data_IF_731955218441
#
_entry.id   IF_731955218441
#
_cell.length_a   1.000
_cell.length_b   1.000
_cell.length_c   1.000
_cell.angle_alpha   90.00
_cell.angle_beta   90.00
_cell.angle_gamma   90.00
#
_symmetry.space_group_name_H-M   'P 1'
#
loop_
_entity.id
_entity.type
_entity.pdbx_description
1 polymer ?
#
# COMPACT_ATOMS: atom_id res chain seq x y z
N UNK A 1 20.71 -3.87 2.58
CA UNK A 1 19.44 -3.51 1.73
C UNK A 1 20.58 -3.92 0.05
N UNK A 2 20.13 -4.78 -0.49
CA UNK A 2 20.29 -5.61 -1.39
C UNK A 2 19.11 -5.05 -2.49
N UNK A 3 20.07 -4.72 -3.84
CA UNK A 3 19.07 -4.24 -5.10
C UNK A 3 19.05 -5.43 -5.82
N UNK A 4 17.76 -5.78 -5.82
CA UNK A 4 17.50 -7.07 -6.65
C UNK A 4 16.90 -7.31 -7.94
N UNK A 5 16.29 -6.07 -8.58
CA UNK A 5 15.96 -5.90 -9.41
C UNK A 5 16.01 -4.18 -10.48
N UNK A 6 16.10 -3.88 -11.52
CA UNK A 6 16.00 -2.99 -11.88
C UNK A 6 15.21 -2.71 -13.26
N UNK A 7 14.59 -2.24 -13.71
CA UNK A 7 14.02 -1.36 -14.86
C UNK A 7 14.47 -0.35 -15.20
N UNK A 8 14.28 0.67 -16.42
CA UNK A 8 15.11 2.51 -16.90
C UNK A 8 14.54 2.65 -15.77
N UNK A 9 13.42 2.72 -14.50
CA UNK A 9 12.82 3.96 -14.10
C UNK A 9 12.51 3.41 -12.37
N UNK A 10 12.51 1.76 -12.44
CA UNK A 10 11.73 1.27 -11.23
C UNK A 10 13.27 0.07 -10.47
N UNK A 11 13.64 0.69 -9.45
CA UNK A 11 14.44 -0.16 -8.74
C UNK A 11 13.54 -1.00 -7.46
N UNK A 12 13.92 -2.48 -7.16
CA UNK A 12 13.44 -2.70 -6.48
C UNK A 12 14.45 -3.44 -5.42
N UNK A 13 14.30 -2.96 -4.39
CA UNK A 13 15.50 -3.43 -3.27
C UNK A 13 14.48 -4.44 -1.99
N UNK A 14 15.71 -5.32 -1.63
CA UNK A 14 14.86 -6.44 0.03
C UNK A 14 15.91 -5.83 0.66
N UNK A 15 15.27 -6.26 1.85
CA UNK A 15 15.98 -5.45 3.22
C UNK A 15 15.31 -7.13 3.72
N UNK A 16 16.87 -6.81 3.98
CA UNK A 16 16.95 -8.07 5.33
C UNK A 16 17.12 -8.13 6.96
N UNK A 17 15.94 -8.10 7.92
CA UNK A 17 15.43 -8.07 8.89
C UNK A 17 15.89 -9.32 10.00
N UNK A 18 16.69 -9.07 11.15
CA UNK A 18 17.16 -10.12 11.40
C UNK A 18 16.14 -10.78 12.72
N UNK A 19 15.36 -9.65 12.89
CA UNK A 19 14.12 -9.46 14.11
C UNK A 19 12.70 -9.86 13.68
N UNK A 20 12.56 -10.31 11.78
CA UNK A 20 11.29 -10.68 11.18
C UNK A 20 11.52 -11.59 10.22
N UNK A 21 10.90 -12.79 10.18
CA UNK A 21 10.64 -13.93 9.34
C UNK A 21 9.92 -13.37 7.81
N UNK A 22 9.26 -12.47 7.74
CA UNK A 22 8.21 -12.01 6.71
C UNK A 22 9.83 -11.27 5.94
N UNK A 23 9.69 -11.08 4.66
CA UNK A 23 10.07 -10.65 3.88
C UNK A 23 9.79 -8.93 2.99
N UNK A 24 10.36 -8.27 3.44
CA UNK A 24 10.79 -6.65 2.99
C UNK A 24 11.12 -6.04 1.79
N UNK A 25 10.18 -5.59 1.10
CA UNK A 25 10.78 -4.99 -0.07
C UNK A 25 10.29 -3.60 -0.09
N UNK A 26 11.31 -2.56 -0.98
CA UNK A 26 10.99 -1.37 -1.31
C UNK A 26 11.18 -1.13 -2.81
N UNK A 27 10.20 -0.43 -3.51
CA UNK A 27 10.12 -0.74 -4.62
C UNK A 27 10.18 1.31 -4.80
N UNK A 28 10.93 1.82 -5.99
CA UNK A 28 10.98 2.79 -5.87
C UNK A 28 10.66 3.41 -7.88
N UNK A 29 10.05 3.95 -8.10
CA UNK A 29 10.09 4.76 -9.12
C UNK A 29 9.90 6.12 -9.77
N UNK A 30 9.58 6.61 -11.08
CA UNK A 30 9.83 7.46 -11.17
C UNK A 30 8.30 8.65 -10.23
N UNK A 31 7.26 8.04 -10.22
CA UNK A 31 5.91 8.67 -9.71
C UNK A 31 6.45 8.80 -8.11
N UNK A 32 7.46 7.68 -7.32
CA UNK A 32 7.39 7.86 -5.98
C UNK A 32 8.57 9.16 -5.31
N UNK A 33 9.64 9.14 -6.78
CA UNK A 33 10.24 10.52 -6.57
C UNK A 33 9.50 11.72 -6.94
N UNK A 34 8.90 11.62 -7.52
CA UNK A 34 7.86 12.99 -7.82
C UNK A 34 6.97 13.50 -6.72
N UNK A 35 6.48 12.84 -6.16
CA UNK A 35 5.78 12.74 -4.63
C UNK A 35 6.60 12.85 -3.71
N UNK A 36 7.83 12.50 -3.67
CA UNK A 36 8.69 12.62 -1.97
C UNK A 36 9.35 13.67 -2.00
N UNK A 37 10.27 14.54 -3.91
CA UNK A 37 10.45 15.52 -3.65
C UNK A 37 10.11 16.60 -4.10
N UNK A 38 8.81 16.82 -4.67
CA UNK A 38 7.79 17.92 -5.23
C UNK A 38 6.60 17.90 -4.04
N UNK A 39 6.33 18.15 -2.84
CA UNK A 39 5.11 18.56 -2.21
C UNK A 39 4.28 19.63 -3.06
N UNK A 40 4.54 20.19 -3.76
CA UNK A 40 4.21 21.12 -4.72
C UNK A 40 2.84 20.62 -5.56
N UNK A 41 3.62 19.06 -6.08
CA UNK A 41 2.38 18.17 -6.55
C UNK A 41 1.21 17.95 -5.91
N UNK A 42 -0.18 18.78 -6.90
CA UNK A 42 -1.10 18.01 -6.18
C UNK A 42 -2.05 18.15 -7.26
N UNK A 43 -3.50 17.60 -7.39
CA UNK A 43 -4.61 16.98 -7.94
C UNK A 43 -4.42 16.13 -8.87
N UNK A 44 -4.29 16.47 -9.96
CA UNK A 44 -4.28 15.21 -11.39
C UNK A 44 -2.84 14.35 -11.37
N UNK A 45 -1.49 15.91 -11.68
CA UNK A 45 -0.20 14.74 -11.71
C UNK A 45 0.05 13.72 -10.40
N UNK A 46 -0.46 14.60 -8.97
CA UNK A 46 0.08 13.53 -8.08
C UNK A 46 -0.90 12.25 -8.41
N UNK A 47 -1.93 12.39 -8.79
CA UNK A 47 -3.12 11.08 -9.04
C UNK A 47 -2.74 9.93 -9.89
N UNK A 48 -1.99 10.60 -10.98
CA UNK A 48 -1.22 9.93 -11.97
C UNK A 48 0.19 9.43 -11.64
N UNK A 49 0.99 9.91 -10.81
CA UNK A 49 2.25 9.44 -10.13
C UNK A 49 2.19 8.51 -8.95
N UNK A 50 0.98 8.37 -8.06
CA UNK A 50 0.54 7.12 -7.23
C UNK A 50 -0.03 6.18 -8.27
N UNK A 51 -0.77 6.60 -9.79
CA UNK A 51 -1.45 5.49 -9.97
C UNK A 51 -0.09 4.67 -10.97
N UNK A 52 1.38 5.23 -11.03
CA UNK A 52 2.04 4.51 -11.49
C UNK A 52 2.76 3.58 -11.05
N UNK A 53 3.05 4.31 -9.58
CA UNK A 53 4.12 3.70 -8.19
C UNK A 53 3.29 2.47 -8.14
N UNK A 54 1.41 2.64 -7.82
CA UNK A 54 1.05 1.32 -7.61
C UNK A 54 0.83 0.27 -8.67
N UNK A 55 0.79 0.68 -10.08
CA UNK A 55 0.93 -0.35 -11.37
C UNK A 55 2.10 -1.19 -11.06
N UNK A 56 3.46 -0.04 -11.16
CA UNK A 56 4.29 -1.00 -10.87
C UNK A 56 4.21 -1.77 -9.69
N UNK A 57 4.08 -1.70 -8.21
CA UNK A 57 4.03 -2.67 -7.46
C UNK A 57 3.08 -3.45 -7.93
N UNK A 58 1.74 -3.31 -8.32
CA UNK A 58 1.36 -4.63 -8.73
C UNK A 58 1.77 -5.25 -9.82
N UNK A 59 1.99 -5.10 -10.52
CA UNK A 59 2.85 -5.87 -11.94
C UNK A 59 4.14 -6.94 -11.24
N UNK A 60 4.58 -6.38 -10.12
CA UNK A 60 5.93 -7.20 -9.95
C UNK A 60 5.20 -8.11 -8.87
N UNK A 61 4.21 -7.71 -7.74
CA UNK A 61 3.39 -8.47 -7.16
C UNK A 61 2.75 -9.98 -8.34
N UNK A 62 2.43 -9.66 -9.36
CA UNK A 62 2.14 -10.04 -10.67
C UNK A 62 2.90 -11.23 -10.99
N UNK A 63 4.38 -10.98 -11.17
CA UNK A 63 5.54 -11.44 -11.30
C UNK A 63 5.53 -12.50 -10.57
N UNK A 64 5.49 -12.42 -9.18
CA UNK A 64 5.86 -13.68 -7.90
C UNK A 64 4.96 -14.24 -7.67
N UNK A 65 3.98 -14.51 -8.67
CA UNK A 65 2.66 -15.33 -8.49
C UNK A 65 1.86 -14.83 -7.60
N UNK A 66 1.92 -13.59 -7.26
CA UNK A 66 1.19 -13.31 -5.96
C UNK A 66 -0.01 -12.47 -6.52
N UNK A 67 -0.01 -12.46 -7.88
CA UNK A 67 -1.38 -11.89 -8.85
C UNK A 67 -2.62 -13.13 -8.78
N UNK A 68 -3.66 -12.60 -10.02
CA UNK A 68 -4.51 -13.45 -10.01
C UNK A 68 -5.64 -12.69 -9.26
N UNK A 69 -6.71 -13.30 -8.64
CA UNK A 69 -7.32 -12.90 -8.16
C UNK A 69 -7.13 -12.49 -6.69
N UNK A 70 -8.22 -11.56 -6.06
CA UNK A 70 -7.46 -10.60 -5.03
C UNK A 70 -8.54 -10.25 -4.13
N UNK A 71 -8.42 -10.32 -3.14
CA UNK A 71 -9.60 -9.25 -2.41
C UNK A 71 -8.61 -8.25 -2.09
N UNK A 72 -9.28 -7.24 -1.99
CA UNK A 72 -8.35 -6.36 -1.42
C UNK A 72 -9.06 -5.05 -0.19
N UNK A 73 -8.15 -5.41 1.16
CA UNK A 73 -8.49 -4.62 2.25
C UNK A 73 -7.89 -3.44 2.18
N UNK A 74 -8.63 -2.07 1.89
CA UNK A 74 -8.15 -0.50 2.05
C UNK A 74 -8.03 0.18 3.32
N UNK A 75 -7.11 0.46 3.91
CA UNK A 75 -6.88 0.98 4.81
C UNK A 75 -7.06 2.79 4.80
N UNK A 76 -8.02 3.17 5.37
CA UNK A 76 -8.73 4.23 4.88
C UNK A 76 -7.68 5.46 5.67
N UNK A 77 -7.02 6.52 5.16
CA UNK A 77 -7.07 7.26 4.26
C UNK A 77 -6.22 7.61 3.46
N UNK A 78 -6.00 6.63 3.02
CA UNK A 78 -4.29 6.47 2.18
C UNK A 78 -4.06 7.31 0.36
N UNK A 79 -3.32 8.04 0.20
CA UNK A 79 -2.99 8.70 -1.45
C UNK A 79 -2.93 6.93 -1.97
N UNK A 80 -2.57 6.07 -1.80
CA UNK A 80 -2.77 4.85 -2.99
C UNK A 80 -3.84 4.41 -2.85
N UNK A 81 -5.01 4.96 -2.06
CA UNK A 81 -5.92 3.96 -2.01
C UNK A 81 -7.03 4.74 -3.46
N UNK A 82 -7.11 5.92 -3.93
CA UNK A 82 -7.38 6.98 -5.33
C UNK A 82 -7.00 5.86 -6.47
N UNK A 83 -6.17 5.24 -6.74
CA UNK A 83 -6.09 5.01 -8.35
C UNK A 83 -5.75 3.19 -8.22
N UNK A 84 -6.42 2.66 -7.13
CA UNK A 84 -6.69 1.57 -6.47
C UNK A 84 -7.11 0.59 -7.73
N UNK A 85 -8.43 0.89 -8.43
CA UNK A 85 -8.97 0.10 -8.93
C UNK A 85 -8.46 0.33 -10.45
N UNK A 86 -8.21 1.36 -10.95
CA UNK A 86 -7.38 1.83 -12.63
C UNK A 86 -6.46 0.73 -12.07
N UNK A 87 -5.15 0.80 -11.41
CA UNK A 87 -4.06 0.19 -11.01
C UNK A 87 -4.55 -1.09 -11.20
N UNK A 88 -5.34 -1.96 -10.76
CA UNK A 88 -5.35 -3.53 -10.82
C UNK A 88 -6.03 -3.85 -12.17
N UNK A 89 -6.57 -2.91 -12.48
CA UNK A 89 -6.84 -3.10 -14.05
C UNK A 89 -5.85 -3.29 -15.27
N UNK A 90 -4.75 -2.07 -14.76
CA UNK A 90 -3.76 -1.93 -15.97
C UNK A 90 -2.90 -2.91 -15.62
N UNK A 91 -2.81 -3.55 -13.74
CA UNK A 91 -1.87 -4.67 -13.82
C UNK A 91 -2.31 -6.30 -14.06
N UNK A 92 -3.59 -6.04 -14.28
CA UNK A 92 -3.83 -7.57 -15.14
C UNK A 92 -4.44 -8.22 -13.79
N UNK A 93 -4.81 -7.43 -12.66
CA UNK A 93 -5.36 -8.14 -11.31
C UNK A 93 -6.58 -7.76 -11.38
N UNK A 94 -7.95 -9.06 -11.31
CA UNK A 94 -8.84 -9.38 -10.92
C UNK A 94 -9.05 -8.98 -9.50
N UNK A 95 -9.93 -7.96 -9.47
CA UNK A 95 -10.15 -7.66 -7.62
C UNK A 95 -11.92 -8.53 -7.80
N UNK A 96 -11.95 -9.21 -6.70
CA UNK A 96 -13.30 -9.92 -6.65
C UNK A 96 -13.96 -9.32 -5.64
N UNK A 97 -13.40 -8.79 -4.40
CA UNK A 97 -14.13 -7.64 -3.63
C UNK A 97 -13.04 -6.73 -2.35
N UNK A 98 -13.93 -5.93 -2.02
CA UNK A 98 -13.26 -4.77 -1.58
C UNK A 98 -13.71 -4.40 -0.19
N UNK A 99 -12.64 -4.67 0.97
CA UNK A 99 -12.65 -4.33 2.20
C UNK A 99 -12.25 -2.63 2.25
N UNK A 100 -12.87 -2.21 3.68
CA UNK A 100 -12.73 -1.28 3.64
C UNK A 100 -12.75 -1.12 5.45
N UNK A 101 -11.41 -0.39 5.91
CA UNK A 101 -11.29 -0.35 7.68
C UNK A 101 -10.57 1.38 7.59
N UNK A 102 -11.27 1.86 8.42
CA UNK A 102 -10.64 3.68 9.18
C UNK A 102 -10.12 3.11 10.57
N UNK A 103 -9.21 3.73 10.92
CA UNK A 103 -8.80 3.61 12.19
C UNK A 103 -7.95 4.67 12.45
N UNK A 104 -8.54 5.45 13.48
CA UNK A 104 -8.27 6.89 14.00
C UNK A 104 -7.48 6.71 15.71
N UNK A 105 -6.34 7.64 15.45
CA UNK A 105 -5.90 7.45 16.98
C UNK A 105 -6.43 8.50 17.87
N UNK A 106 -6.26 7.70 18.67
CA UNK A 106 -7.27 8.61 20.22
C UNK A 106 -6.35 9.67 20.53
N UNK A 107 -6.14 10.60 20.68
CA UNK A 107 -5.40 11.62 21.33
C UNK A 107 -5.93 12.49 22.30
N UNK A 108 -4.72 12.57 23.44
CA UNK A 108 -5.74 12.98 24.91
C UNK A 108 -4.00 13.70 25.19
N UNK A 109 -4.58 14.98 25.39
CA UNK A 109 -2.73 16.19 25.76
C UNK A 109 -1.64 15.96 25.00
N UNK A 110 -1.67 15.93 23.52
CA UNK A 110 -0.79 15.41 22.41
C UNK A 110 -0.37 14.50 22.46
N UNK A 111 -0.64 13.67 23.33
CA UNK A 111 -0.32 11.83 23.43
C UNK A 111 -0.91 10.90 22.80
N UNK A 112 -0.67 10.56 21.69
CA UNK A 112 -1.25 9.08 21.42
C UNK A 112 -1.52 8.00 22.54
N UNK A 113 -2.73 7.72 22.63
CA UNK A 113 -3.19 6.78 23.88
C UNK A 113 -4.09 5.44 23.43
N UNK A 114 -4.21 6.26 22.26
CA UNK A 114 -4.92 4.36 21.72
C UNK A 114 -5.58 4.36 20.30
N UNK A 115 -5.63 3.71 19.49
CA UNK A 115 -6.14 3.11 18.68
C UNK A 115 -7.70 3.10 18.48
N UNK A 116 -8.85 3.62 17.79
CA UNK A 116 -9.91 2.73 17.67
C UNK A 116 -10.48 3.18 16.12
N UNK A 117 -11.08 1.64 15.48
CA UNK A 117 -11.79 1.72 14.50
C UNK A 117 -13.02 2.24 14.26
N UNK A 118 -13.07 3.43 13.68
CA UNK A 118 -13.99 4.12 13.52
C UNK A 118 -15.23 3.60 12.05
N UNK A 119 -14.47 3.04 10.87
CA UNK A 119 -15.38 2.27 10.23
C UNK A 119 -15.07 1.30 9.46
N UNK A 120 -15.77 0.39 9.48
CA UNK A 120 -15.37 -1.00 8.91
C UNK A 120 -16.41 -1.52 7.54
N UNK A 121 -16.22 -1.96 6.22
CA UNK A 121 -17.03 -2.70 5.84
C UNK A 121 -16.10 -4.12 5.25
N UNK A 122 -16.33 -5.21 5.89
CA UNK A 122 -15.69 -6.19 5.62
C UNK A 122 -16.69 -7.32 5.46
N UNK A 123 -16.46 -8.23 4.71
CA UNK A 123 -17.08 -9.59 4.18
C UNK A 123 -15.62 -10.91 4.64
N UNK A 124 -16.22 -12.36 5.21
CA UNK A 124 -15.55 -13.09 5.24
C UNK A 124 -14.87 -13.74 3.53
N UNK A 125 -13.41 -13.79 3.77
CA UNK A 125 -12.68 -13.69 2.74
C UNK A 125 -12.33 -15.37 2.71
N UNK A 126 -11.82 -16.13 1.59
CA UNK A 126 -11.22 -17.39 1.53
C UNK A 126 -9.60 -16.82 0.45
N UNK A 127 -9.85 -15.91 0.18
CA UNK A 127 -8.70 -15.80 -0.91
C UNK A 127 -7.70 -15.18 -0.06
N UNK A 128 -6.58 -14.94 -0.95
CA UNK A 128 -5.65 -13.86 -0.77
C UNK A 128 -6.03 -12.27 -0.52
N UNK A 129 -5.23 -12.11 0.49
CA UNK A 129 -6.20 -10.50 0.27
C UNK A 129 -4.58 -9.61 0.79
N UNK A 130 -4.68 -8.68 -0.47
CA UNK A 130 -3.92 -7.24 -0.17
C UNK A 130 -4.45 -6.24 0.53
N UNK A 131 -3.60 -5.58 2.08
CA UNK A 131 -3.86 -4.65 2.20
C UNK A 131 -3.28 -3.54 1.83
N UNK A 132 -3.72 -2.54 1.56
CA UNK A 132 -2.97 -1.56 1.54
C UNK A 132 -3.33 0.05 2.06
N UNK A 133 -2.02 0.12 2.95
CA UNK A 133 -2.21 1.55 3.92
C UNK A 133 -1.30 2.51 2.96
N UNK A 134 -1.15 3.53 3.53
CA UNK A 134 -1.05 4.66 3.22
C UNK A 134 0.83 5.22 3.56
N UNK A 135 1.09 5.85 4.63
CA UNK A 135 2.23 6.10 5.24
C UNK A 135 2.34 5.20 6.25
N UNK A 136 3.18 4.38 6.29
CA UNK A 136 3.70 3.27 8.33
C UNK A 136 4.90 3.53 8.94
N UNK A 137 4.23 4.69 9.67
CA UNK A 137 5.31 5.15 10.34
C UNK A 137 5.86 4.08 11.84
N UNK A 138 5.22 4.14 12.99
CA UNK A 138 4.89 3.33 13.87
C UNK A 138 4.32 1.99 13.63
N UNK A 139 3.82 1.58 12.53
CA UNK A 139 3.26 0.40 12.61
C UNK A 139 1.96 0.06 13.52
N UNK A 140 1.48 1.21 14.16
CA UNK A 140 0.72 0.85 15.12
C UNK A 140 -0.95 0.90 14.66
N UNK A 141 -1.06 1.41 13.68
CA UNK A 141 -2.31 1.69 13.27
C UNK A 141 -2.72 0.16 11.99
N UNK A 142 -1.51 -0.29 11.25
CA UNK A 142 -1.90 -1.64 10.80
C UNK A 142 -1.49 -2.62 11.23
N UNK A 143 -1.03 -2.43 13.06
CA UNK A 143 -1.18 -3.34 13.58
C UNK A 143 -2.55 -3.79 14.33
N UNK A 144 -3.15 -2.57 13.97
CA UNK A 144 -4.62 -2.45 15.00
C UNK A 144 -5.70 -2.99 14.48
N UNK A 145 -5.24 -2.77 12.41
CA UNK A 145 -6.08 -3.33 11.35
C UNK A 145 -6.08 -4.56 10.84
N UNK A 146 -5.35 -5.15 11.39
CA UNK A 146 -5.16 -6.16 11.14
C UNK A 146 -5.01 -7.93 11.65
N UNK A 147 -5.57 -7.01 13.35
CA UNK A 147 -5.50 -7.92 14.55
C UNK A 147 -6.98 -8.09 14.85
#
# INVERSE_FOLDING_TARGET
MQKIASSQETILYRLGSPCYKNRFYILTGPGSRELLARPEVVGFPCYSALLEETVAALRYLSSTGMGGDLDILTILRGGLNYPLEEACALAGIRVRDMHFLSCERIIRDHVITGLDIRYEKLRPTSGRVLAIGDIIASGATLRKCLD
#
